data_IF_941451036727
#
_entry.id   IF_941451036727
#
_cell.length_a   1.000
_cell.length_b   1.000
_cell.length_c   1.000
_cell.angle_alpha   90.00
_cell.angle_beta   90.00
_cell.angle_gamma   90.00
#
_symmetry.space_group_name_H-M   'P 1'
#
loop_
_entity.id
_entity.type
_entity.pdbx_description
1 polymer ?
#
# COMPACT_ATOMS: atom_id res chain seq x y z
N UNK A 1 26.38 -5.47 19.05
CA UNK A 1 25.44 -4.74 18.47
C UNK A 1 25.54 -4.23 16.92
N UNK A 2 24.62 -4.30 16.13
CA UNK A 2 24.29 -4.27 14.76
C UNK A 2 25.37 -3.53 14.17
N UNK A 3 26.27 -3.51 14.36
CA UNK A 3 27.74 -2.90 13.68
C UNK A 3 27.65 -2.54 12.16
N UNK A 4 27.30 -3.75 11.81
CA UNK A 4 27.51 -4.27 10.26
C UNK A 4 26.72 -3.48 9.86
N UNK A 5 25.75 -3.19 10.13
CA UNK A 5 24.11 -2.17 9.40
C UNK A 5 24.69 -1.04 9.54
N UNK A 6 26.01 0.04 9.80
CA UNK A 6 26.84 0.87 9.32
C UNK A 6 28.28 0.92 8.20
N UNK A 7 28.40 -0.40 8.19
CA UNK A 7 29.66 -0.57 7.75
C UNK A 7 29.88 -1.65 6.73
N UNK A 8 28.17 -2.08 6.03
CA UNK A 8 28.39 -2.55 5.03
C UNK A 8 26.56 -2.91 4.56
N UNK A 9 26.17 -3.14 3.61
CA UNK A 9 24.43 -3.72 2.89
C UNK A 9 24.68 -5.04 3.86
N UNK A 10 23.46 -5.23 4.88
CA UNK A 10 22.97 -6.74 5.07
C UNK A 10 22.31 -7.36 3.74
N UNK A 11 22.61 -8.58 3.49
CA UNK A 11 22.19 -9.67 2.77
C UNK A 11 20.71 -10.72 3.59
N UNK A 12 19.91 -11.39 2.50
CA UNK A 12 19.69 -12.67 3.36
C UNK A 12 20.34 -13.20 3.97
N UNK A 13 21.36 -13.72 3.87
CA UNK A 13 22.44 -14.20 4.63
C UNK A 13 22.52 -14.06 5.98
N UNK A 14 22.81 -12.88 6.12
CA UNK A 14 22.99 -11.97 7.35
C UNK A 14 21.73 -12.49 8.09
N UNK A 15 20.95 -12.37 7.87
CA UNK A 15 19.58 -11.95 8.41
C UNK A 15 18.63 -13.74 8.65
N UNK A 16 19.16 -14.55 7.52
CA UNK A 16 18.36 -15.90 7.69
C UNK A 16 18.10 -16.13 8.92
N UNK A 17 18.98 -16.38 9.68
CA UNK A 17 18.87 -17.09 11.19
C UNK A 17 18.07 -16.12 12.38
N UNK A 18 17.77 -14.69 11.91
CA UNK A 18 17.36 -13.86 13.16
C UNK A 18 15.71 -14.01 13.45
N UNK A 19 15.52 -13.89 14.81
CA UNK A 19 14.04 -13.79 15.10
C UNK A 19 13.16 -12.66 14.72
N UNK A 20 12.00 -12.44 14.87
CA UNK A 20 11.43 -11.35 14.85
C UNK A 20 11.79 -10.31 16.11
N UNK A 21 12.37 -10.58 16.93
CA UNK A 21 12.92 -9.73 18.31
C UNK A 21 14.10 -9.74 17.79
N UNK A 22 14.91 -10.03 17.27
CA UNK A 22 16.22 -9.65 16.59
C UNK A 22 16.51 -8.81 15.31
N UNK A 23 15.61 -8.97 14.64
CA UNK A 23 15.17 -7.73 13.57
C UNK A 23 14.73 -6.34 14.07
N UNK A 24 13.50 -6.98 15.17
CA UNK A 24 13.36 -5.45 15.53
C UNK A 24 14.59 -4.56 16.03
N UNK A 25 15.15 -5.32 17.15
CA UNK A 25 16.06 -4.66 17.72
C UNK A 25 17.15 -4.27 16.53
N UNK A 26 17.71 -4.75 15.68
CA UNK A 26 18.25 -4.18 14.57
C UNK A 26 17.67 -2.58 13.91
N UNK A 27 16.28 -3.01 13.34
CA UNK A 27 15.26 -1.69 13.34
C UNK A 27 15.73 -0.77 14.04
N UNK A 28 15.31 -0.81 15.60
CA UNK A 28 15.33 0.18 16.51
C UNK A 28 16.39 0.36 16.95
N UNK A 29 17.89 -0.08 16.82
CA UNK A 29 18.89 0.64 16.73
C UNK A 29 19.44 1.27 15.84
N UNK A 30 19.07 1.25 14.18
CA UNK A 30 19.18 2.15 13.61
C UNK A 30 18.81 3.38 13.65
N UNK A 31 16.89 3.76 13.84
CA UNK A 31 16.51 4.83 14.02
C UNK A 31 17.29 5.25 15.55
N UNK A 32 17.47 4.45 16.56
CA UNK A 32 18.06 5.15 17.68
C UNK A 32 19.32 5.87 17.51
N UNK A 33 20.64 5.18 16.62
CA UNK A 33 21.25 6.24 15.67
C UNK A 33 21.30 6.98 15.02
N UNK A 34 19.86 7.50 14.44
CA UNK A 34 19.38 8.51 14.02
C UNK A 34 18.85 9.49 14.93
N UNK A 35 18.67 9.75 16.34
CA UNK A 35 18.60 9.93 17.11
C UNK A 35 16.96 10.27 17.89
N UNK A 36 16.40 8.92 17.16
CA UNK A 36 14.96 8.49 18.18
C UNK A 36 14.78 8.43 19.58
N UNK A 37 14.19 8.83 19.86
CA UNK A 37 13.22 8.93 21.46
C UNK A 37 12.49 7.84 21.75
N UNK A 38 12.74 6.63 21.85
CA UNK A 38 11.73 5.54 21.88
C UNK A 38 10.74 6.19 23.22
N UNK A 39 9.72 5.77 22.76
CA UNK A 39 8.24 6.25 24.14
C UNK A 39 8.10 5.27 24.25
N UNK A 40 8.38 3.88 24.46
CA UNK A 40 7.78 2.76 25.17
C UNK A 40 9.12 2.13 26.28
N UNK A 41 9.07 2.55 27.23
CA UNK A 41 9.39 2.84 28.79
C UNK A 41 10.58 1.73 28.54
N UNK A 42 9.81 0.38 28.14
CA UNK A 42 10.78 -1.24 27.91
C UNK A 42 11.74 -0.73 26.72
N UNK A 43 11.80 -0.46 25.82
CA UNK A 43 12.58 -0.05 24.56
C UNK A 43 13.68 0.51 25.31
N UNK A 44 12.53 1.69 25.44
CA UNK A 44 13.53 2.95 26.10
C UNK A 44 14.83 2.63 27.09
N UNK A 45 14.34 1.75 28.31
CA UNK A 45 15.65 1.37 29.08
C UNK A 45 16.61 0.28 28.73
N UNK A 46 16.32 -0.49 27.43
CA UNK A 46 17.05 -1.21 26.83
C UNK A 46 18.38 -0.82 25.88
N UNK A 47 17.63 0.65 25.41
CA UNK A 47 18.90 1.20 24.60
C UNK A 47 19.69 1.90 25.61
N UNK A 48 19.16 2.64 26.70
CA UNK A 48 19.42 3.91 27.54
C UNK A 48 21.19 2.87 28.30
N UNK A 49 21.09 1.51 28.32
CA UNK A 49 21.76 0.57 29.20
C UNK A 49 23.41 0.78 28.05
N UNK A 50 22.91 1.95 27.01
CA UNK A 50 24.52 1.79 25.91
C UNK A 50 24.55 3.55 26.20
N UNK A 51 25.89 3.16 26.10
CA UNK A 51 26.68 4.78 26.24
C UNK A 51 26.36 5.63 24.88
N UNK A 52 26.68 5.13 23.81
CA UNK A 52 26.50 6.11 22.89
C UNK A 52 25.23 6.20 22.79
N UNK A 53 24.27 5.60 23.07
CA UNK A 53 22.60 5.81 22.76
C UNK A 53 22.16 7.18 24.24
N UNK A 54 22.77 7.14 24.85
CA UNK A 54 22.37 7.89 25.83
C UNK A 54 23.20 9.33 25.71
N UNK A 55 23.98 9.27 24.77
CA UNK A 55 25.03 10.29 24.94
C UNK A 55 24.71 11.07 23.47
N UNK A 56 23.91 10.44 22.59
CA UNK A 56 23.47 10.87 21.14
C UNK A 56 22.57 11.91 21.34
N UNK A 57 22.96 12.73 20.02
CA UNK A 57 21.69 13.94 19.97
C UNK A 57 20.43 13.73 20.02
N UNK A 58 19.63 13.89 20.98
CA UNK A 58 17.98 13.63 20.63
C UNK A 58 17.27 14.41 19.76
N UNK A 59 16.50 14.06 18.23
CA UNK A 59 16.15 14.42 16.93
C UNK A 59 14.54 14.79 17.79
N UNK A 60 13.95 13.88 18.10
CA UNK A 60 12.64 13.08 18.64
C UNK A 60 12.32 12.04 18.68
N UNK A 61 10.27 11.91 18.16
CA UNK A 61 9.88 10.72 18.29
C UNK A 61 9.51 10.34 16.73
N UNK A 62 9.99 10.87 15.97
CA UNK A 62 9.44 10.67 14.44
C UNK A 62 10.26 9.65 13.52
N UNK A 63 9.99 8.84 13.38
CA UNK A 63 10.78 7.94 12.60
C UNK A 63 11.27 8.39 11.38
N UNK A 64 10.29 9.37 10.62
CA UNK A 64 10.64 10.11 9.73
C UNK A 64 11.98 10.98 9.67
N UNK A 65 11.70 11.33 10.29
CA UNK A 65 12.65 12.62 11.11
C UNK A 65 14.15 11.93 11.45
N UNK A 66 13.98 11.18 12.37
CA UNK A 66 15.38 10.44 12.32
C UNK A 66 16.34 9.43 11.52
N UNK A 67 14.90 9.07 10.54
CA UNK A 67 15.61 8.39 9.01
C UNK A 67 16.34 9.25 7.82
N UNK A 68 15.91 10.79 8.55
CA UNK A 68 16.95 11.96 7.58
C UNK A 68 18.25 12.18 8.29
N UNK A 69 18.43 11.61 9.27
CA UNK A 69 19.98 11.95 9.93
C UNK A 69 20.76 9.87 9.69
N UNK A 70 20.26 9.88 8.76
CA UNK A 70 20.66 8.44 8.67
C UNK A 70 21.67 8.69 7.38
N UNK A 71 22.83 7.54 7.46
CA UNK A 71 23.40 8.15 6.15
C UNK A 71 22.79 6.70 4.79
N UNK A 72 22.70 6.84 3.84
CA UNK A 72 22.16 6.08 2.62
C UNK A 72 22.85 4.46 2.64
N UNK A 73 23.69 4.47 3.32
CA UNK A 73 23.97 2.86 3.63
C UNK A 73 22.75 2.28 4.90
N UNK A 74 22.52 3.16 5.97
CA UNK A 74 21.80 2.47 6.95
C UNK A 74 19.94 3.31 6.80
N UNK A 75 20.14 3.90 5.79
CA UNK A 75 18.58 3.65 5.59
C UNK A 75 18.09 2.51 4.50
N UNK A 76 19.20 2.30 3.51
CA UNK A 76 18.82 1.04 3.04
C UNK A 76 18.83 -0.50 3.75
N UNK A 77 19.44 -0.47 4.71
CA UNK A 77 19.78 -1.52 5.72
C UNK A 77 18.22 -1.35 6.49
N UNK A 78 17.97 -0.24 6.84
CA UNK A 78 16.58 -0.37 7.90
C UNK A 78 15.67 -0.61 6.88
N UNK A 79 15.52 -0.53 5.26
CA UNK A 79 14.40 -0.81 4.19
C UNK A 79 14.78 -2.38 4.54
N UNK A 80 15.62 -2.84 4.25
CA UNK A 80 16.12 -4.34 4.01
C UNK A 80 15.74 -4.83 5.30
N UNK A 81 15.36 -4.14 6.47
CA UNK A 81 15.14 -5.10 7.49
C UNK A 81 13.86 -4.97 8.28
N UNK A 82 13.29 -4.11 7.52
CA UNK A 82 11.73 -3.81 7.47
C UNK A 82 11.00 -4.99 7.31
N UNK A 83 11.60 -5.30 5.54
CA UNK A 83 11.30 -6.21 4.80
C UNK A 83 11.74 -7.40 5.23
N UNK A 84 12.02 -7.81 6.16
CA UNK A 84 12.50 -8.86 6.74
C UNK A 84 12.13 -9.43 7.83
N UNK A 85 11.59 -8.22 8.84
CA UNK A 85 10.96 -8.10 10.07
C UNK A 85 9.08 -7.95 9.65
N UNK A 86 8.84 -8.30 8.41
CA UNK A 86 7.53 -8.57 8.12
C UNK A 86 7.12 -9.99 8.78
N UNK A 87 5.94 -10.48 9.67
CA UNK A 87 6.18 -11.48 10.14
C UNK A 87 6.12 -12.50 8.86
N UNK A 88 6.72 -13.77 9.20
CA UNK A 88 6.44 -14.85 8.26
C UNK A 88 4.97 -15.16 8.22
N UNK A 89 3.91 -14.69 8.38
CA UNK A 89 2.41 -14.72 7.82
C UNK A 89 2.62 -14.38 6.19
N UNK A 90 3.36 -13.72 5.65
CA UNK A 90 4.02 -13.84 4.19
C UNK A 90 4.56 -15.61 4.13
N UNK A 91 4.05 -16.40 4.36
CA UNK A 91 4.57 -18.31 3.61
C UNK A 91 3.82 -18.10 2.44
N UNK A 92 4.18 -18.04 1.23
CA UNK A 92 5.13 -17.12 0.27
C UNK A 92 3.68 -16.47 -0.70
N UNK A 93 3.41 -15.39 -0.58
CA UNK A 93 2.22 -14.68 -1.42
C UNK A 93 3.68 -14.48 -2.44
N UNK A 94 4.21 -15.55 -2.95
CA UNK A 94 4.93 -16.14 -4.23
C UNK A 94 3.66 -17.56 -4.79
N UNK A 95 3.04 -17.71 -4.33
CA UNK A 95 2.01 -18.63 -4.72
C UNK A 95 0.59 -17.70 -5.20
N UNK A 96 0.42 -16.50 -4.52
CA UNK A 96 -0.70 -16.05 -5.17
C UNK A 96 -0.58 -14.38 -6.05
N UNK A 97 0.64 -13.71 -5.81
CA UNK A 97 0.41 -12.32 -6.17
C UNK A 97 0.78 -11.80 -7.90
N UNK A 98 1.55 -13.16 -8.36
CA UNK A 98 1.08 -13.47 -9.99
C UNK A 98 -0.43 -13.57 -10.16
N UNK A 99 -1.00 -14.39 -8.94
CA UNK A 99 -2.78 -14.72 -9.28
C UNK A 99 -3.07 -13.76 -9.49
N UNK A 100 -2.80 -12.22 -8.35
CA UNK A 100 -3.34 -10.89 -8.32
C UNK A 100 -3.46 -10.45 -9.01
N UNK A 101 -2.25 -10.53 -9.81
CA UNK A 101 -1.51 -9.52 -11.07
C UNK A 101 -2.38 -10.07 -11.94
N UNK A 102 -2.49 -11.28 -12.61
CA UNK A 102 -2.75 -11.69 -13.68
C UNK A 102 -4.70 -12.05 -13.51
N UNK A 103 -4.62 -11.99 -12.45
CA UNK A 103 -6.00 -12.26 -12.39
C UNK A 103 -7.26 -10.88 -12.22
N UNK A 104 -6.34 -9.71 -11.58
CA UNK A 104 -6.88 -8.50 -11.84
C UNK A 104 -6.36 -8.08 -13.45
N UNK A 105 -5.50 -8.12 -13.71
CA UNK A 105 -4.95 -7.93 -15.17
C UNK A 105 -5.88 -8.34 -16.14
N UNK A 106 -5.75 -9.88 -16.14
CA UNK A 106 -6.52 -10.36 -17.11
C UNK A 106 -8.18 -10.11 -17.09
N UNK A 107 -8.87 -10.52 -16.17
CA UNK A 107 -10.14 -10.03 -15.09
C UNK A 107 -10.78 -8.48 -15.85
N UNK A 108 -9.47 -7.60 -15.78
CA UNK A 108 -10.08 -6.17 -15.75
C UNK A 108 -10.03 -6.12 -17.67
N UNK A 109 -9.14 -6.66 -18.04
CA UNK A 109 -9.06 -6.73 -19.94
C UNK A 109 -10.39 -7.55 -20.31
N UNK A 110 -10.80 -8.84 -19.45
CA UNK A 110 -11.82 -8.99 -20.15
C UNK A 110 -13.12 -8.66 -19.62
N UNK A 111 -12.71 -7.57 -18.61
CA UNK A 111 -14.06 -6.94 -18.01
C UNK A 111 -14.50 -5.44 -19.32
N UNK A 112 -13.00 -5.35 -19.33
CA UNK A 112 -13.41 -4.42 -20.48
C UNK A 112 -13.43 -4.00 -22.06
N UNK A 113 -12.87 -5.71 -22.33
CA UNK A 113 -13.22 -6.55 -23.88
C UNK A 113 -14.81 -6.42 -23.79
N UNK A 114 -15.75 -6.68 -22.99
CA UNK A 114 -17.18 -7.10 -23.03
C UNK A 114 -17.48 -6.05 -24.12
N UNK A 115 -17.42 -4.69 -24.08
CA UNK A 115 -17.80 -3.38 -24.80
C UNK A 115 -17.35 -3.54 -26.00
N UNK A 116 -17.75 -4.24 -27.21
CA UNK A 116 -17.48 -4.51 -28.69
C UNK A 116 -17.06 -3.06 -29.36
N UNK A 117 -17.59 -2.07 -28.66
CA UNK A 117 -17.45 -0.50 -28.82
C UNK A 117 -15.58 -0.10 -28.71
N UNK A 118 -15.10 -0.93 -27.32
CA UNK A 118 -13.34 -0.64 -27.00
C UNK A 118 -12.49 -0.65 -28.20
N UNK A 119 -12.66 -2.30 -28.83
CA UNK A 119 -11.37 -2.93 -29.73
C UNK A 119 -11.63 -1.56 -30.71
N UNK A 120 -12.41 -1.57 -31.25
CA UNK A 120 -12.97 -0.34 -32.39
C UNK A 120 -11.79 0.93 -32.35
N UNK A 121 -11.51 1.26 -31.34
CA UNK A 121 -11.41 2.90 -31.05
C UNK A 121 -9.47 2.92 -31.09
N UNK A 122 -8.73 1.93 -31.12
CA UNK A 122 -7.24 1.94 -30.90
C UNK A 122 -6.88 3.08 -29.52
N UNK A 123 -7.79 2.91 -29.15
CA UNK A 123 -7.32 4.04 -27.75
C UNK A 123 -6.93 2.99 -26.36
N UNK A 124 -5.85 3.75 -25.86
CA UNK A 124 -5.51 2.55 -24.96
C UNK A 124 -6.19 2.79 -23.47
N UNK A 125 -6.27 1.55 -23.03
CA UNK A 125 -7.50 1.68 -21.54
C UNK A 125 -6.53 2.42 -20.43
N UNK A 126 -7.89 3.40 -19.65
CA UNK A 126 -6.98 4.04 -18.99
C UNK A 126 -7.60 3.69 -17.32
N UNK A 127 -6.83 3.13 -16.38
CA UNK A 127 -7.30 2.75 -15.05
C UNK A 127 -6.86 3.98 -14.29
N UNK A 128 -7.49 4.44 -13.54
CA UNK A 128 -7.25 4.88 -11.91
C UNK A 128 -7.25 4.59 -11.04
N UNK A 129 -5.94 4.60 -10.19
CA UNK A 129 -5.81 3.74 -8.69
C UNK A 129 -5.93 5.00 -7.91
N UNK A 130 -6.38 4.65 -6.75
CA UNK A 130 -6.70 5.24 -5.53
C UNK A 130 -6.43 4.53 -4.40
N UNK A 131 -5.18 4.78 -4.21
CA UNK A 131 -5.00 4.11 -2.45
C UNK A 131 -5.41 5.03 -1.37
N UNK A 132 -6.29 4.11 -0.59
CA UNK A 132 -7.09 4.74 -0.17
C UNK A 132 -6.40 5.69 1.66
N UNK A 133 -6.82 6.67 2.28
CA UNK A 133 -6.12 7.46 2.93
C UNK A 133 -4.31 7.81 2.59
N UNK A 134 -4.18 9.38 3.46
CA UNK A 134 -5.07 9.85 4.38
C UNK A 134 -5.65 10.69 3.18
N UNK A 135 -7.17 11.06 4.04
CA UNK A 135 -7.56 11.83 3.79
C UNK A 135 -8.85 12.71 4.09
N UNK A 136 -9.84 13.86 4.01
CA UNK A 136 -10.77 14.52 4.99
C UNK A 136 -11.10 13.76 5.76
N UNK A 137 -11.68 12.28 5.69
CA UNK A 137 -12.35 11.53 6.58
C UNK A 137 -11.55 10.55 7.61
N UNK A 138 -10.63 9.86 7.22
CA UNK A 138 -9.36 9.49 7.87
C UNK A 138 -8.01 9.15 7.37
N UNK A 139 -7.17 9.23 8.08
CA UNK A 139 -5.16 9.36 7.87
C UNK A 139 -4.79 7.15 7.28
N UNK A 140 -5.82 6.29 7.70
CA UNK A 140 -5.42 5.12 7.72
C UNK A 140 -4.22 4.53 8.71
N UNK A 141 -4.25 5.54 9.38
CA UNK A 141 -3.06 5.12 10.07
C UNK A 141 -2.75 4.65 11.37
N UNK A 142 -3.84 3.98 11.47
CA UNK A 142 -4.01 2.91 12.79
C UNK A 142 -3.52 1.66 12.64
N UNK A 143 -2.57 1.39 13.61
CA UNK A 143 -2.36 -0.13 13.76
C UNK A 143 -2.94 -1.40 14.07
N UNK A 144 -3.69 -2.10 13.04
CA UNK A 144 -4.01 -3.65 13.14
C UNK A 144 -3.78 -4.68 12.97
N UNK A 145 -3.53 -6.00 13.90
CA UNK A 145 -2.61 -7.06 13.69
C UNK A 145 -0.80 -6.57 13.19
N UNK A 146 -0.44 -5.38 13.42
CA UNK A 146 0.90 -5.02 13.19
C UNK A 146 0.72 -3.88 11.94
N UNK A 147 -0.30 -3.90 11.14
CA UNK A 147 -0.09 -2.97 9.58
C UNK A 147 -1.09 -2.03 10.20
N UNK A 148 -0.46 -0.74 8.98
CA UNK A 148 -1.64 0.31 8.88
C UNK A 148 -1.89 0.52 7.47
N UNK A 149 -3.22 0.28 7.36
CA UNK A 149 -4.20 0.70 6.21
C UNK A 149 -3.79 1.43 5.35
N UNK A 150 -3.13 2.61 5.54
CA UNK A 150 -2.46 3.62 4.37
C UNK A 150 -1.24 2.54 3.87
N UNK A 151 -0.45 2.29 4.68
CA UNK A 151 0.68 1.53 4.18
C UNK A 151 0.21 0.32 3.13
N UNK A 152 -0.96 -0.43 3.40
CA UNK A 152 -1.34 -1.76 3.09
C UNK A 152 -1.89 -1.18 1.28
N UNK A 153 -2.64 -0.52 1.33
CA UNK A 153 -3.30 0.25 0.54
C UNK A 153 -2.16 0.75 -0.54
N UNK A 154 -0.76 1.31 -0.53
CA UNK A 154 0.01 1.74 -0.80
C UNK A 154 0.46 0.70 -1.51
N UNK A 155 1.09 -0.11 -0.89
CA UNK A 155 2.03 -1.66 -1.28
C UNK A 155 1.18 -2.52 -2.34
N UNK A 156 -0.20 -2.34 -2.13
CA UNK A 156 -1.40 -3.33 -3.12
C UNK A 156 -0.95 -2.15 -4.28
N UNK A 157 -1.38 -0.88 -4.09
CA UNK A 157 -1.57 -0.16 -5.28
C UNK A 157 -0.18 0.07 -6.25
N UNK A 158 0.80 -0.18 -5.89
CA UNK A 158 1.70 -0.28 -6.85
C UNK A 158 2.40 -1.27 -7.62
N UNK A 159 1.88 -2.38 -7.00
CA UNK A 159 2.06 -3.82 -7.18
C UNK A 159 1.09 -3.86 -8.63
N UNK A 160 -0.29 -3.35 -8.06
CA UNK A 160 -1.73 -3.54 -9.48
C UNK A 160 -1.13 -2.45 -10.31
N UNK A 161 -0.70 -1.17 -10.23
CA UNK A 161 0.07 -0.26 -11.09
C UNK A 161 0.93 -1.24 -12.49
N UNK A 162 1.86 -2.21 -11.52
CA UNK A 162 3.24 -2.43 -12.38
C UNK A 162 2.26 -3.66 -13.21
N UNK A 163 1.38 -4.35 -12.82
CA UNK A 163 0.67 -5.55 -13.43
C UNK A 163 -0.01 -5.23 -14.57
N UNK A 164 -0.82 -3.86 -14.16
CA UNK A 164 -1.62 -3.39 -15.78
C UNK A 164 -0.75 -2.54 -16.44
N UNK A 165 0.24 -1.87 -16.28
CA UNK A 165 0.99 -1.35 -17.03
C UNK A 165 1.57 -2.34 -18.10
N UNK A 166 2.19 -3.40 -17.50
CA UNK A 166 2.63 -4.98 -18.29
C UNK A 166 1.81 -5.24 -19.49
N UNK A 167 -0.06 -5.19 -18.91
CA UNK A 167 -0.43 -5.64 -19.77
C UNK A 167 -0.75 -4.78 -20.98
N UNK A 168 -0.14 -3.17 -20.96
CA UNK A 168 -0.36 -2.13 -22.10
C UNK A 168 -1.32 -1.52 -21.28
N UNK A 169 -1.61 -1.26 -20.46
CA UNK A 169 -2.90 -0.16 -19.68
C UNK A 169 -2.11 0.90 -19.58
N UNK A 170 -2.88 2.31 -19.39
CA UNK A 170 -2.27 3.61 -18.92
C UNK A 170 -2.98 3.79 -17.49
N UNK A 171 -1.87 3.44 -16.57
CA UNK A 171 -2.12 4.08 -15.25
C UNK A 171 -1.94 5.21 -14.74
N UNK A 172 -2.64 5.99 -13.99
CA UNK A 172 -3.46 6.93 -13.19
C UNK A 172 -3.11 6.92 -11.84
N UNK A 173 -2.11 6.83 -11.16
CA UNK A 173 -2.08 7.12 -9.43
C UNK A 173 -3.16 8.74 -8.64
N UNK A 174 -4.22 8.19 -8.12
CA UNK A 174 -4.33 9.81 -7.21
C UNK A 174 -3.60 10.66 -6.06
N UNK A 175 -2.53 9.87 -6.25
CA UNK A 175 -1.39 10.20 -5.30
C UNK A 175 0.30 9.72 -5.82
N UNK A 176 1.01 10.33 -5.46
CA UNK A 176 2.53 10.66 -5.67
C UNK A 176 3.37 9.73 -4.43
N UNK A 177 2.59 9.64 -3.37
CA UNK A 177 3.08 8.83 -2.12
C UNK A 177 1.99 8.65 -1.21
N UNK A 178 2.42 7.29 -0.34
CA UNK A 178 1.88 7.06 0.84
C UNK A 178 1.00 7.74 1.67
N UNK A 179 1.77 9.06 2.14
CA UNK A 179 1.36 9.68 2.82
C UNK A 179 0.93 11.33 2.66
N UNK A 180 0.81 11.28 0.94
CA UNK A 180 -0.01 12.23 0.50
C UNK A 180 -1.79 12.81 1.11
N UNK A 181 -2.20 13.09 1.27
CA UNK A 181 -3.28 13.58 1.61
C UNK A 181 -4.43 14.25 0.48
N UNK A 182 -5.23 13.30 -0.23
CA UNK A 182 -5.93 13.90 -1.32
C UNK A 182 -7.93 13.50 -0.37
N UNK A 183 -8.05 15.03 -0.96
CA UNK A 183 -10.19 14.94 -0.72
C UNK A 183 -10.36 14.07 -1.64
N UNK A 184 -11.63 13.61 -1.16
CA UNK A 184 -12.55 12.52 -1.90
C UNK A 184 -13.10 13.40 -3.63
N UNK A 185 -13.01 14.55 -3.81
CA UNK A 185 -13.26 15.24 -4.47
C UNK A 185 -12.03 15.47 -5.73
N UNK A 186 -10.67 15.70 -4.91
CA UNK A 186 -9.77 15.26 -6.35
C UNK A 186 -9.51 14.36 -6.42
N UNK A 187 -9.63 13.43 -5.80
CA UNK A 187 -9.59 11.61 -6.35
C UNK A 187 -10.66 11.75 -7.76
N UNK A 188 -12.09 12.50 -7.47
CA UNK A 188 -12.78 11.94 -8.88
C UNK A 188 -12.34 13.13 -9.60
N UNK A 189 -11.81 14.08 -9.06
CA UNK A 189 -11.12 15.15 -10.56
C UNK A 189 -10.21 14.44 -10.98
N UNK A 190 -9.04 14.21 -10.39
CA UNK A 190 -8.04 12.83 -11.29
C UNK A 190 -8.61 12.15 -12.02
N UNK A 191 -9.87 11.43 -11.62
CA UNK A 191 -10.21 10.39 -12.21
C UNK A 191 -10.62 10.52 -13.61
N UNK A 192 -11.49 11.98 -13.71
CA UNK A 192 -12.21 12.33 -14.34
C UNK A 192 -11.70 13.04 -15.97
N UNK A 193 -10.52 13.77 -15.29
CA UNK A 193 -9.11 15.01 -15.63
C UNK A 193 -8.51 13.74 -16.70
N UNK A 194 -8.11 12.37 -16.36
CA UNK A 194 -7.55 11.39 -16.90
C UNK A 194 -8.09 10.46 -18.08
N UNK A 195 -9.58 11.15 -18.29
CA UNK A 195 -10.46 10.12 -18.88
C UNK A 195 -9.98 8.56 -18.69
N UNK A 196 -10.19 8.36 -17.23
CA UNK A 196 -10.21 6.54 -17.09
C UNK A 196 -11.45 6.53 -17.32
N UNK A 197 -11.64 5.13 -17.88
CA UNK A 197 -12.49 4.20 -18.35
C UNK A 197 -12.76 3.55 -17.03
N UNK A 198 -11.72 2.98 -16.15
CA UNK A 198 -12.41 2.48 -14.90
C UNK A 198 -11.65 3.15 -13.34
N UNK A 199 -12.17 3.79 -11.88
CA UNK A 199 -11.83 3.90 -11.18
C UNK A 199 -11.98 2.83 -10.18
N UNK A 200 -10.29 2.31 -9.75
CA UNK A 200 -10.13 1.32 -8.31
C UNK A 200 -9.73 2.31 -7.41
N UNK A 201 -10.97 2.37 -6.23
CA UNK A 201 -9.99 2.49 -5.17
C UNK A 201 -9.72 1.25 -3.79
N UNK A 202 -8.95 1.27 -3.64
CA UNK A 202 -8.27 0.21 -2.55
C UNK A 202 -8.08 0.85 -0.90
N UNK A 203 -8.71 -0.15 -0.40
CA UNK A 203 -9.02 -0.32 1.27
C UNK A 203 -8.76 -1.87 1.58
N UNK A 204 -8.28 -1.79 3.05
CA UNK A 204 -8.01 -2.94 3.88
C UNK A 204 -8.74 -2.59 5.14
N UNK A 205 -10.32 -2.57 4.73
CA UNK A 205 -11.20 -2.38 6.28
C UNK A 205 -10.73 -3.07 7.22
N UNK A 206 -11.14 -2.71 8.37
CA UNK A 206 -10.84 -3.61 9.92
C UNK A 206 -12.41 -4.40 9.81
N UNK A 207 -12.16 -5.00 10.81
CA UNK A 207 -13.47 -6.09 11.38
C UNK A 207 -13.46 -7.64 11.73
N UNK A 208 -14.40 -7.91 12.51
CA UNK A 208 -14.45 -9.19 13.18
C UNK A 208 -14.52 -10.14 12.02
N UNK A 209 -14.20 -10.71 11.00
CA UNK A 209 -14.41 -11.36 10.14
C UNK A 209 -13.04 -11.00 8.72
N UNK A 210 -13.20 -12.47 8.46
CA UNK A 210 -11.86 -11.73 6.74
C UNK A 210 -12.81 -12.33 6.00
N UNK A 211 -12.37 -11.72 4.27
CA UNK A 211 -12.97 -11.61 3.41
C UNK A 211 -12.82 -10.20 2.27
N UNK A 212 -13.19 -10.51 1.12
CA UNK A 212 -13.20 -9.48 0.54
C UNK A 212 -14.60 -8.77 0.01
N UNK A 213 -14.28 -7.30 -0.22
CA UNK A 213 -15.92 -6.74 -0.59
C UNK A 213 -15.60 -5.98 -1.30
N UNK A 214 -16.24 -5.75 -2.24
CA UNK A 214 -16.73 -4.61 -3.51
C UNK A 214 -17.62 -3.94 -2.92
N UNK A 215 -17.49 -2.47 -3.52
CA UNK A 215 -18.84 -1.29 -3.29
C UNK A 215 -18.50 -0.95 -4.54
N UNK A 216 -19.51 -0.75 -5.39
CA UNK A 216 -20.11 -0.06 -6.56
C UNK A 216 -21.08 1.11 -6.23
N UNK A 217 -21.93 1.87 -6.88
CA UNK A 217 -23.03 2.91 -6.95
C UNK A 217 -24.01 2.68 -7.55
N UNK A 218 -24.80 2.31 -6.62
CA UNK A 218 -26.40 1.77 -7.45
C UNK A 218 -27.19 2.44 -7.23
N UNK A 219 -27.09 3.95 -6.56
CA UNK A 219 -28.32 4.80 -6.57
C UNK A 219 -27.54 6.49 -6.60
N UNK A 220 -28.23 7.10 -7.44
CA UNK A 220 -27.72 8.50 -7.60
C UNK A 220 -27.62 8.88 -5.71
N UNK A 221 -26.87 10.28 -5.68
CA UNK A 221 -27.28 11.01 -4.09
C UNK A 221 -27.02 11.99 -4.52
N UNK A 222 -27.03 13.31 -3.91
CA UNK A 222 -26.91 14.50 -4.06
C UNK A 222 -25.93 15.12 -2.91
N UNK A 223 -24.41 15.63 -3.61
CA UNK A 223 -24.14 16.39 -2.19
C UNK A 223 -23.42 17.52 -2.91
N UNK A 224 -23.35 19.11 -2.22
CA UNK A 224 -23.18 20.19 -2.48
C UNK A 224 -24.00 20.86 -3.58
N UNK A 225 -25.01 20.16 -4.33
CA UNK A 225 -26.26 20.36 -5.53
C UNK A 225 -25.41 19.63 -6.60
N UNK A 226 -24.36 18.81 -6.55
CA UNK A 226 -24.56 18.13 -7.57
C UNK A 226 -24.81 16.17 -7.35
N UNK A 227 -25.67 16.09 -9.02
CA UNK A 227 -26.39 15.10 -8.17
C UNK A 227 -25.73 13.94 -9.49
N UNK A 228 -24.76 12.57 -8.94
CA UNK A 228 -24.78 11.30 -9.89
C UNK A 228 -24.71 10.57 -8.48
N UNK A 229 -24.13 8.94 -9.70
CA UNK A 229 -23.54 9.12 -10.74
C UNK A 229 -24.66 8.39 -11.73
N UNK A 230 -24.53 8.76 -13.10
CA UNK A 230 -25.53 9.01 -13.86
C UNK A 230 -25.91 7.22 -14.04
N UNK A 231 -27.20 6.82 -14.50
CA UNK A 231 -27.60 5.67 -14.62
C UNK A 231 -26.42 4.73 -15.78
N UNK A 232 -26.35 4.94 -16.51
CA UNK A 232 -24.67 4.19 -17.15
C UNK A 232 -24.09 3.99 -16.39
N UNK A 233 -23.61 5.37 -15.96
CA UNK A 233 -22.17 4.83 -14.57
C UNK A 233 -22.44 3.60 -13.78
N UNK A 234 -23.94 3.84 -13.01
CA UNK A 234 -24.10 2.78 -12.08
C UNK A 234 -24.35 1.22 -12.67
N UNK A 235 -24.42 1.42 -14.26
CA UNK A 235 -24.71 -0.29 -14.62
C UNK A 235 -23.81 -0.65 -14.68
N UNK A 236 -22.45 0.37 -15.39
CA UNK A 236 -21.28 -0.45 -16.17
C UNK A 236 -20.47 -0.44 -14.94
N UNK A 237 -20.62 0.49 -13.72
CA UNK A 237 -20.11 -0.06 -12.61
C UNK A 237 -20.63 -1.55 -11.92
N UNK A 238 -21.77 -1.85 -12.14
CA UNK A 238 -22.60 -3.15 -11.64
C UNK A 238 -22.01 -4.31 -12.37
N UNK A 239 -22.03 -4.23 -13.68
CA UNK A 239 -21.30 -5.27 -14.66
C UNK A 239 -20.23 -5.05 -14.43
N UNK A 240 -18.63 -4.07 -14.03
CA UNK A 240 -17.37 -4.29 -13.55
C UNK A 240 -16.98 -4.81 -12.19
N UNK A 241 -18.22 -4.91 -11.34
CA UNK A 241 -17.76 -5.18 -9.68
C UNK A 241 -18.38 -6.69 -9.81
N UNK A 242 -19.40 -7.07 -10.39
CA UNK A 242 -19.89 -8.35 -10.70
C UNK A 242 -18.77 -9.39 -11.34
N UNK A 243 -18.19 -9.36 -12.41
CA UNK A 243 -17.43 -10.01 -13.05
C UNK A 243 -15.55 -9.55 -12.20
N UNK A 244 -15.45 -8.58 -11.91
CA UNK A 244 -14.30 -8.65 -11.09
C UNK A 244 -14.30 -9.58 -9.13
N UNK A 245 -15.52 -9.26 -8.81
CA UNK A 245 -16.13 -10.29 -7.88
C UNK A 245 -16.12 -11.40 -8.26
N UNK A 246 -16.33 -12.17 -8.95
CA UNK A 246 -16.39 -13.62 -10.01
C UNK A 246 -15.22 -14.26 -9.78
N UNK A 247 -14.19 -13.33 -10.78
CA UNK A 247 -12.78 -13.92 -10.99
C UNK A 247 -12.08 -13.72 -9.68
N UNK A 248 -12.11 -12.74 -8.57
CA UNK A 248 -11.50 -12.69 -7.46
C UNK A 248 -11.59 -13.85 -6.55
N UNK A 249 -13.38 -14.38 -6.47
CA UNK A 249 -13.37 -15.76 -5.74
C UNK A 249 -13.01 -16.46 -6.43
N UNK A 250 -12.87 -16.82 -7.66
CA UNK A 250 -12.12 -18.22 -8.44
C UNK A 250 -10.96 -18.31 -8.14
N UNK A 251 -10.49 -17.38 -8.22
CA UNK A 251 -8.83 -17.17 -7.70
C UNK A 251 -8.96 -17.43 -6.67
N UNK A 252 -9.48 -17.14 -5.08
CA UNK A 252 -9.09 -17.61 -4.05
C UNK A 252 -9.33 -19.02 -3.36
N UNK A 253 -10.06 -19.85 -4.77
CA UNK A 253 -10.05 -21.25 -4.42
C UNK A 253 -9.22 -22.25 -4.86
N UNK A 254 -7.89 -21.67 -5.64
CA UNK A 254 -7.36 -21.93 -6.07
C UNK A 254 -6.52 -22.54 -5.03
#
# INVERSE_FOLDING_TARGET
>A
MFSETRTRRLTAADVGGWDADKLRYGINEIYARGGYDFATPEIKDIFMRLPWYRDRVVIGRSQDEAARHLSPLENANLEFLHVSAKPVYVRPIKLHLAAIGFLFGATIAQSLDADPASEKSGKQCCVCIDPGHPSENNDGGAVTNGLREVTMNWEVALLLCDELEKDGMKVVMTKKSEGEFITNKDRAAIANESDADLFLRLHADAGKSTGFTIYYPRKEGTVHGVTGPSKDVQQSSAAAANRFHTAFAAALEQ
#
